data_IF_950171012685
#
_entry.id   IF_950171012685
#
_cell.length_a   1.000
_cell.length_b   1.000
_cell.length_c   1.000
_cell.angle_alpha   90.00
_cell.angle_beta   90.00
_cell.angle_gamma   90.00
#
_symmetry.space_group_name_H-M   'P 1'
#
loop_
_entity.id
_entity.type
_entity.pdbx_description
1 polymer ?
#
# COMPACT_ATOMS: atom_id res chain seq x y z
N UNK A 1 -11.86 -18.78 -28.64
CA UNK A 1 -11.23 -16.79 -28.74
C UNK A 1 -11.97 -16.20 -28.69
N UNK A 2 -12.49 -15.07 -27.14
CA UNK A 2 -12.76 -14.37 -27.42
C UNK A 2 -12.46 -13.29 -27.47
N UNK A 3 -12.78 -12.21 -28.86
CA UNK A 3 -11.82 -11.39 -29.20
C UNK A 3 -11.04 -10.23 -27.93
N UNK A 4 -9.99 -9.77 -28.05
CA UNK A 4 -9.50 -8.65 -26.62
C UNK A 4 -10.34 -7.85 -27.24
N UNK A 5 -11.16 -7.33 -26.19
CA UNK A 5 -12.26 -6.77 -25.67
C UNK A 5 -11.11 -4.86 -25.67
N UNK A 6 -10.80 -4.26 -26.89
CA UNK A 6 -10.06 -3.22 -27.38
C UNK A 6 -10.89 -2.31 -26.61
N UNK A 7 -10.19 -1.39 -25.39
CA UNK A 7 -11.31 -0.31 -24.91
C UNK A 7 -11.10 0.60 -25.51
N UNK A 8 -11.52 2.13 -25.43
CA UNK A 8 -11.53 3.26 -26.27
C UNK A 8 -10.42 3.86 -25.81
N UNK A 9 -9.66 4.62 -26.51
CA UNK A 9 -8.63 5.26 -26.39
C UNK A 9 -8.73 6.21 -24.77
N UNK A 10 -10.32 6.92 -24.64
CA UNK A 10 -9.90 7.67 -23.86
C UNK A 10 -10.32 7.10 -22.69
N UNK A 11 -11.03 5.40 -22.06
CA UNK A 11 -11.29 4.94 -21.21
C UNK A 11 -10.58 5.38 -20.20
N UNK A 12 -9.70 6.10 -19.47
CA UNK A 12 -9.65 6.71 -18.43
C UNK A 12 -10.35 7.80 -17.64
N UNK A 13 -10.48 8.66 -18.57
CA UNK A 13 -11.45 9.69 -18.39
C UNK A 13 -12.60 9.31 -17.97
N UNK A 14 -13.27 8.51 -18.66
CA UNK A 14 -14.69 7.64 -18.17
C UNK A 14 -14.92 7.65 -17.17
N UNK A 15 -13.75 6.43 -16.52
CA UNK A 15 -13.45 5.95 -15.86
C UNK A 15 -13.47 6.81 -14.20
N UNK A 16 -12.41 8.15 -14.50
CA UNK A 16 -12.59 9.07 -13.45
C UNK A 16 -13.62 10.34 -13.61
N UNK A 17 -14.44 10.45 -14.41
CA UNK A 17 -15.92 10.85 -14.40
C UNK A 17 -17.13 10.01 -13.80
N UNK A 18 -16.74 8.47 -13.48
CA UNK A 18 -17.31 7.69 -13.01
C UNK A 18 -16.76 7.55 -11.41
N UNK A 19 -15.96 8.18 -11.09
CA UNK A 19 -15.51 8.26 -10.23
C UNK A 19 -16.31 9.32 -9.22
N UNK A 20 -15.82 10.44 -9.40
CA UNK A 20 -16.50 12.28 -9.69
C UNK A 20 -17.84 11.76 -8.88
N UNK A 21 -18.66 11.35 -10.03
CA UNK A 21 -19.86 11.14 -10.20
C UNK A 21 -20.27 10.37 -9.13
N UNK A 22 -19.78 9.33 -8.68
CA UNK A 22 -19.80 8.77 -7.12
C UNK A 22 -20.00 9.02 -6.01
N UNK A 23 -18.67 10.40 -6.16
CA UNK A 23 -18.65 10.80 -4.67
C UNK A 23 -19.41 11.93 -4.62
N UNK A 24 -19.87 12.71 -6.10
CA UNK A 24 -20.48 13.65 -5.47
C UNK A 24 -22.07 13.45 -5.11
N UNK A 25 -22.38 12.20 -5.34
CA UNK A 25 -23.97 11.41 -5.32
C UNK A 25 -23.91 10.85 -3.77
N UNK A 26 -22.83 9.87 -3.70
CA UNK A 26 -23.34 9.53 -1.98
C UNK A 26 -21.99 9.55 -1.50
N UNK A 27 -21.03 10.55 -1.42
CA UNK A 27 -19.78 10.82 -0.37
C UNK A 27 -19.71 12.16 -0.23
N UNK A 28 -20.40 13.12 -0.70
CA UNK A 28 -20.20 14.53 -0.49
C UNK A 28 -20.28 15.05 0.36
N UNK A 29 -20.22 14.33 1.71
CA UNK A 29 -20.09 13.94 2.96
C UNK A 29 -18.44 14.37 3.68
N UNK A 30 -17.51 14.12 2.35
CA UNK A 30 -16.08 13.84 2.71
C UNK A 30 -15.06 15.06 2.20
N UNK A 31 -16.06 15.26 1.27
CA UNK A 31 -15.37 16.13 0.42
C UNK A 31 -15.15 17.86 1.29
N UNK A 32 -14.14 18.29 1.39
CA UNK A 32 -13.43 19.89 1.72
C UNK A 32 -13.49 20.31 0.66
N UNK A 33 -13.32 22.15 0.91
CA UNK A 33 -13.94 23.23 -0.04
C UNK A 33 -12.35 22.99 -1.27
N UNK A 34 -11.51 22.79 -0.90
CA UNK A 34 -10.26 22.44 -1.80
C UNK A 34 -10.56 21.30 -3.03
N UNK A 35 -10.98 20.00 -2.43
CA UNK A 35 -11.53 19.14 -3.84
C UNK A 35 -12.34 19.26 -4.22
N UNK A 36 -13.69 20.29 -3.65
CA UNK A 36 -14.64 20.87 -4.09
C UNK A 36 -14.28 22.02 -5.52
N UNK A 37 -13.16 22.64 -5.28
CA UNK A 37 -12.95 23.48 -5.91
C UNK A 37 -12.36 22.73 -7.45
N UNK A 38 -11.33 21.89 -7.00
CA UNK A 38 -11.14 20.70 -7.72
C UNK A 38 -11.76 20.28 -8.69
N UNK A 39 -12.89 19.45 -8.44
CA UNK A 39 -13.96 19.17 -9.01
C UNK A 39 -14.48 19.66 -10.16
N UNK A 40 -14.54 21.00 -9.46
CA UNK A 40 -15.40 22.23 -10.21
C UNK A 40 -13.99 22.55 -11.25
N UNK A 41 -13.21 22.71 -10.92
CA UNK A 41 -12.43 23.34 -11.87
C UNK A 41 -11.97 22.66 -13.12
N UNK A 42 -11.91 20.80 -12.78
CA UNK A 42 -11.81 20.12 -13.51
C UNK A 42 -12.78 19.57 -14.62
N UNK A 43 -14.15 19.73 -13.83
CA UNK A 43 -15.12 19.41 -14.91
C UNK A 43 -14.97 20.83 -15.85
N UNK A 44 -14.65 21.80 -15.97
CA UNK A 44 -14.59 23.13 -16.76
C UNK A 44 -13.76 22.85 -17.89
N UNK A 45 -12.70 22.10 -17.53
CA UNK A 45 -12.09 22.05 -18.64
C UNK A 45 -11.91 21.08 -19.81
N UNK A 46 -11.33 21.71 -20.98
CA UNK A 46 -11.51 20.79 -22.17
C UNK A 46 -11.23 19.50 -22.38
N UNK A 47 -11.96 18.61 -22.92
CA UNK A 47 -11.77 17.23 -23.00
C UNK A 47 -10.33 16.78 -23.48
N UNK A 48 -9.31 17.27 -24.04
CA UNK A 48 -8.09 17.12 -24.55
C UNK A 48 -6.91 17.59 -22.96
N UNK A 49 -7.56 18.33 -22.41
CA UNK A 49 -6.67 18.99 -21.34
C UNK A 49 -7.10 18.00 -20.21
N UNK A 50 -8.52 17.62 -20.06
CA UNK A 50 -8.90 16.76 -18.96
C UNK A 50 -7.91 15.40 -19.09
N UNK A 51 -7.96 14.99 -20.22
CA UNK A 51 -7.31 13.88 -20.76
C UNK A 51 -5.74 13.80 -20.83
N UNK A 52 -4.81 14.86 -20.66
CA UNK A 52 -3.49 15.55 -20.88
C UNK A 52 -3.51 15.19 -19.03
N UNK A 53 -4.31 15.72 -18.22
CA UNK A 53 -4.18 16.13 -16.47
C UNK A 53 -3.82 14.71 -16.26
N UNK A 54 -5.28 13.57 -16.50
CA UNK A 54 -4.89 12.41 -16.05
C UNK A 54 -3.83 11.13 -16.56
N UNK A 55 -3.53 11.52 -17.67
CA UNK A 55 -2.52 10.75 -18.33
C UNK A 55 -1.08 11.03 -17.63
N UNK A 56 -0.88 12.36 -16.95
CA UNK A 56 0.23 12.76 -15.98
C UNK A 56 0.15 11.96 -14.60
N UNK A 57 -1.31 12.04 -14.20
CA UNK A 57 -1.55 11.85 -12.90
C UNK A 57 -1.22 10.13 -12.97
N UNK A 58 -1.31 9.42 -13.58
CA UNK A 58 -1.45 7.82 -13.70
C UNK A 58 -0.04 7.50 -14.09
N UNK A 59 0.98 8.86 -13.98
CA UNK A 59 2.64 8.60 -13.82
C UNK A 59 3.30 8.68 -12.59
N UNK A 60 4.79 8.17 -12.47
CA UNK A 60 5.03 8.23 -11.44
C UNK A 60 6.14 9.85 -11.05
N UNK A 61 5.74 10.06 -9.60
CA UNK A 61 6.41 11.55 -9.55
C UNK A 61 5.26 13.05 -10.05
N UNK A 62 5.85 13.89 -10.27
CA UNK A 62 5.09 15.31 -10.20
C UNK A 62 5.83 15.99 -11.06
N UNK A 63 6.79 16.21 -11.51
CA UNK A 63 7.25 16.54 -12.31
C UNK A 63 7.63 16.13 -13.71
N UNK A 64 7.60 16.33 -14.96
CA UNK A 64 7.44 15.91 -15.95
C UNK A 64 8.07 16.57 -17.33
N UNK A 65 8.86 15.61 -17.98
CA UNK A 65 9.25 16.89 -19.10
C UNK A 65 8.45 16.55 -20.54
N UNK A 66 7.75 17.41 -20.73
CA UNK A 66 6.61 17.71 -21.99
C UNK A 66 6.79 16.96 -23.09
N UNK A 67 7.68 16.96 -23.66
CA UNK A 67 8.36 16.28 -25.04
C UNK A 67 8.54 15.02 -25.06
N UNK A 68 8.56 13.98 -23.87
CA UNK A 68 8.64 12.92 -23.80
C UNK A 68 7.43 12.07 -23.74
N UNK A 69 6.03 12.84 -24.26
CA UNK A 69 5.01 12.61 -24.48
C UNK A 69 4.22 12.54 -25.59
N UNK A 70 3.85 11.54 -25.91
CA UNK A 70 2.51 11.28 -27.21
C UNK A 70 1.80 10.62 -27.47
N UNK A 71 0.94 11.20 -26.82
CA UNK A 71 -0.64 10.70 -26.75
C UNK A 71 -1.24 10.95 -28.41
N UNK A 72 -1.66 9.52 -29.07
CA UNK A 72 -2.48 10.27 -30.23
C UNK A 72 -3.74 10.57 -30.35
N UNK A 73 -4.77 10.10 -29.16
CA UNK A 73 -5.91 10.46 -28.82
C UNK A 73 -6.14 11.62 -28.14
N UNK A 74 -4.96 12.85 -28.14
CA UNK A 74 -5.43 13.65 -27.20
C UNK A 74 -4.63 14.88 -28.53
N UNK A 75 -4.88 15.67 -29.48
CA UNK A 75 -5.63 16.38 -30.29
C UNK A 75 -4.94 17.97 -29.78
N UNK A 76 -3.96 18.67 -30.31
CA UNK A 76 -2.94 19.61 -30.11
C UNK A 76 -2.59 19.71 -28.97
N UNK A 77 -2.01 18.76 -27.97
CA UNK A 77 -1.36 18.53 -26.84
C UNK A 77 -0.93 19.80 -26.26
N UNK A 78 -0.04 20.42 -26.56
CA UNK A 78 0.66 21.85 -26.62
C UNK A 78 -0.35 22.77 -26.11
N UNK A 79 -1.61 22.70 -26.72
CA UNK A 79 -3.00 23.62 -26.13
C UNK A 79 -3.63 23.46 -25.13
N UNK A 80 -3.30 21.82 -24.65
CA UNK A 80 -4.15 21.12 -23.78
C UNK A 80 -3.34 21.31 -22.49
N UNK A 81 -2.29 21.61 -22.82
CA UNK A 81 -1.03 21.97 -21.52
C UNK A 81 -1.00 23.62 -21.75
N UNK A 82 -1.09 24.77 -22.58
CA UNK A 82 -1.47 25.88 -22.22
C UNK A 82 -2.45 26.27 -21.38
N UNK A 83 -3.88 24.93 -21.99
CA UNK A 83 -4.89 25.61 -20.77
C UNK A 83 -4.54 25.14 -19.29
N UNK A 84 -3.73 23.63 -19.10
CA UNK A 84 -3.50 23.37 -17.64
C UNK A 84 -3.05 24.13 -17.22
N UNK A 85 -2.38 25.04 -17.60
CA UNK A 85 -1.39 26.03 -16.61
C UNK A 85 -1.88 27.24 -16.96
N UNK A 86 -2.72 27.62 -17.66
CA UNK A 86 -4.14 28.58 -17.17
C UNK A 86 -4.83 28.57 -16.71
N UNK A 87 -5.28 27.35 -16.07
CA UNK A 87 -6.58 27.11 -14.78
C UNK A 87 -5.58 26.40 -13.64
N UNK A 88 -4.20 26.45 -13.33
CA UNK A 88 -3.52 25.80 -12.33
C UNK A 88 -3.31 24.56 -12.48
N UNK A 89 -3.74 23.56 -13.47
CA UNK A 89 -3.92 21.94 -13.26
C UNK A 89 -2.09 21.97 -13.22
N UNK A 90 -1.43 23.21 -14.09
CA UNK A 90 -0.35 22.61 -14.45
C UNK A 90 1.18 23.91 -13.93
N UNK A 91 1.99 23.60 -13.51
CA UNK A 91 2.69 25.49 -13.07
C UNK A 91 4.14 25.04 -14.00
N UNK A 92 4.60 26.01 -14.74
CA UNK A 92 5.84 25.70 -14.89
C UNK A 92 6.84 26.05 -14.06
N UNK A 93 8.48 25.47 -14.28
CA UNK A 93 9.16 24.99 -12.91
C UNK A 93 9.76 26.88 -12.85
N UNK A 94 9.23 27.06 -11.70
CA UNK A 94 10.07 28.45 -11.14
C UNK A 94 10.99 28.54 -9.78
N UNK A 95 11.96 29.46 -9.64
CA UNK A 95 12.84 29.76 -8.35
C UNK A 95 12.28 29.38 -6.95
N UNK A 96 10.62 29.57 -7.22
CA UNK A 96 9.77 29.26 -5.93
C UNK A 96 9.95 28.08 -5.47
N UNK A 97 10.22 27.12 -6.20
CA UNK A 97 10.16 25.61 -5.76
C UNK A 97 11.33 24.93 -5.67
N UNK A 98 11.88 25.61 -4.46
CA UNK A 98 13.44 25.13 -4.04
C UNK A 98 13.21 24.02 -3.49
N UNK A 99 12.27 23.83 -2.69
CA UNK A 99 12.02 22.94 -1.41
C UNK A 99 12.21 20.90 -2.58
N UNK A 100 11.58 21.71 -3.87
CA UNK A 100 11.46 20.27 -4.86
C UNK A 100 12.87 20.11 -5.76
N UNK A 101 13.56 20.81 -5.48
CA UNK A 101 14.66 20.92 -6.50
C UNK A 101 15.66 19.19 -6.82
N UNK A 102 15.21 18.51 -5.64
CA UNK A 102 15.97 17.18 -6.02
C UNK A 102 14.77 16.20 -6.72
N UNK A 103 13.25 16.40 -6.58
CA UNK A 103 12.59 16.19 -7.36
C UNK A 103 12.48 16.91 -8.71
N UNK A 104 12.82 17.94 -9.12
CA UNK A 104 13.44 18.41 -10.36
C UNK A 104 14.46 17.09 -11.52
N UNK A 105 15.53 17.33 -10.06
CA UNK A 105 16.75 16.84 -10.68
C UNK A 105 16.77 15.37 -10.90
N UNK A 106 15.99 14.75 -10.48
CA UNK A 106 15.54 13.22 -10.64
C UNK A 106 15.07 13.04 -12.07
N UNK A 107 14.70 13.88 -12.22
CA UNK A 107 13.45 13.30 -14.02
C UNK A 107 14.39 13.32 -15.25
N UNK A 108 15.78 13.90 -14.72
CA UNK A 108 16.94 13.82 -15.62
C UNK A 108 17.44 12.48 -16.00
N UNK A 109 18.14 12.25 -17.00
CA UNK A 109 19.26 11.31 -16.95
C UNK A 109 20.45 11.46 -16.97
N UNK A 110 21.10 10.56 -16.68
CA UNK A 110 22.74 10.75 -15.51
C UNK A 110 23.56 11.80 -16.46
N UNK A 111 22.86 11.62 -18.15
CA UNK A 111 23.75 12.16 -19.07
C UNK A 111 23.44 14.07 -18.91
N UNK A 112 22.69 14.15 -18.78
CA UNK A 112 21.41 15.19 -19.10
C UNK A 112 22.31 16.25 -17.48
N UNK A 113 22.46 15.62 -16.59
CA UNK A 113 22.80 15.89 -15.01
C UNK A 113 24.28 16.57 -15.59
N UNK A 114 25.08 15.65 -15.90
CA UNK A 114 25.97 15.87 -16.42
C UNK A 114 26.72 16.83 -17.27
N UNK A 115 25.92 17.04 -18.22
CA UNK A 115 25.80 18.72 -18.77
C UNK A 115 25.06 19.51 -18.12
N UNK A 116 24.42 19.64 -16.95
CA UNK A 116 23.99 20.44 -15.52
C UNK A 116 25.13 21.06 -15.35
N UNK A 117 25.81 19.97 -14.95
CA UNK A 117 27.09 20.67 -13.94
C UNK A 117 28.26 21.04 -15.00
N UNK A 118 28.34 20.73 -16.15
CA UNK A 118 29.36 21.21 -17.66
C UNK A 118 29.56 22.79 -17.24
N UNK A 119 28.65 23.51 -16.99
CA UNK A 119 28.53 24.66 -16.93
C UNK A 119 28.75 25.48 -15.64
N UNK A 120 29.11 24.86 -14.99
CA UNK A 120 30.33 25.19 -13.17
C UNK A 120 31.38 25.28 -13.52
N UNK A 121 32.02 26.06 -12.83
CA UNK A 121 33.15 26.03 -12.93
C UNK A 121 34.14 24.74 -12.36
N UNK A 122 33.92 23.67 -12.11
CA UNK A 122 33.98 22.66 -11.33
C UNK A 122 33.93 21.35 -12.36
N UNK A 123 34.91 20.94 -13.29
CA UNK A 123 35.05 19.60 -14.00
C UNK A 123 36.09 18.60 -13.10
N UNK A 124 35.05 17.75 -12.50
CA UNK A 124 35.94 16.32 -12.42
C UNK A 124 35.47 15.56 -13.50
N UNK A 125 37.00 14.96 -13.82
CA UNK A 125 37.18 13.84 -14.62
C UNK A 125 36.37 12.75 -14.02
N UNK A 126 35.97 12.93 -12.81
CA UNK A 126 35.05 11.61 -12.41
C UNK A 126 33.43 11.49 -12.25
N UNK A 127 32.84 12.80 -12.95
CA UNK A 127 31.33 12.79 -12.57
C UNK A 127 30.84 10.88 -13.85
N UNK A 128 31.42 10.81 -14.68
CA UNK A 128 31.01 9.75 -15.51
C UNK A 128 30.95 8.29 -14.84
N UNK A 129 32.12 8.10 -13.77
CA UNK A 129 31.86 7.01 -12.95
C UNK A 129 30.99 6.85 -11.91
N UNK A 130 30.53 8.27 -11.66
CA UNK A 130 29.73 8.37 -10.66
C UNK A 130 28.33 7.79 -10.21
N UNK A 131 27.49 7.15 -9.70
CA UNK A 131 26.06 6.30 -9.94
C UNK A 131 25.33 6.70 -9.91
N UNK A 132 24.08 7.06 -10.67
CA UNK A 132 22.76 8.15 -10.36
C UNK A 132 22.37 8.53 -9.11
N UNK A 133 22.86 8.14 -8.24
CA UNK A 133 22.62 8.71 -6.84
C UNK A 133 23.26 9.82 -6.52
N UNK A 134 25.15 9.57 -6.38
CA UNK A 134 26.00 10.36 -5.64
C UNK A 134 26.05 11.64 -6.91
N UNK A 135 25.32 11.44 -7.88
CA UNK A 135 25.67 12.74 -8.98
C UNK A 135 24.33 13.18 -8.49
N UNK A 136 22.97 13.21 -8.40
CA UNK A 136 21.91 13.69 -8.01
C UNK A 136 22.47 14.11 -6.68
N UNK A 137 23.06 13.89 -5.44
CA UNK A 137 23.23 14.42 -4.24
C UNK A 137 24.44 15.60 -4.42
N UNK A 138 25.57 15.01 -5.51
CA UNK A 138 26.12 16.09 -5.87
C UNK A 138 25.60 17.49 -6.65
N UNK A 139 24.59 16.99 -7.64
CA UNK A 139 24.40 18.09 -8.71
C UNK A 139 23.37 19.04 -7.08
N UNK A 140 22.42 17.93 -6.51
CA UNK A 140 21.75 19.17 -5.41
C UNK A 140 22.42 20.16 -4.45
N UNK A 141 23.51 19.84 -4.51
CA UNK A 141 24.03 20.66 -3.26
C UNK A 141 25.14 22.09 -3.98
N UNK A 142 25.35 21.34 -5.15
CA UNK A 142 26.03 22.59 -6.34
C UNK A 142 25.24 23.05 -6.97
N UNK A 143 24.54 22.56 -8.18
CA UNK A 143 23.63 23.47 -8.63
C UNK A 143 22.52 24.41 -8.20
N UNK A 144 22.24 25.95 -8.10
CA UNK A 144 21.13 26.49 -7.89
C UNK A 144 20.03 26.11 -8.59
N UNK A 145 18.90 26.36 -8.34
CA UNK A 145 17.58 25.91 -8.71
C UNK A 145 17.59 26.76 -10.00
N UNK A 146 17.55 27.86 -10.02
CA UNK A 146 17.99 28.89 -11.68
C UNK A 146 18.81 28.10 -12.55
N UNK A 147 19.97 27.98 -12.25
CA UNK A 147 20.81 27.37 -13.21
C UNK A 147 20.14 25.96 -13.19
N UNK A 148 19.39 25.44 -12.78
CA UNK A 148 18.66 23.55 -13.13
C UNK A 148 17.56 24.00 -14.15
N UNK A 149 16.92 25.23 -13.82
CA UNK A 149 15.68 25.76 -14.76
C UNK A 149 16.40 26.21 -16.06
N UNK A 150 17.43 27.01 -16.03
CA UNK A 150 17.81 27.28 -17.59
C UNK A 150 18.94 26.20 -17.97
N UNK A 151 19.14 25.53 -17.83
CA UNK A 151 20.11 24.74 -17.97
C UNK A 151 18.73 23.34 -18.58
N UNK A 152 17.56 23.46 -18.01
CA UNK A 152 16.42 22.28 -18.30
C UNK A 152 16.31 22.55 -19.43
N UNK A 153 16.12 24.05 -20.43
CA UNK A 153 15.21 24.67 -21.43
C UNK A 153 16.00 23.36 -22.30
N UNK A 154 17.51 23.11 -22.57
CA UNK A 154 17.91 22.62 -23.33
C UNK A 154 17.40 20.89 -23.84
N UNK A 155 16.72 20.92 -22.92
CA UNK A 155 15.83 18.94 -22.94
C UNK A 155 14.34 19.12 -22.85
N UNK A 156 14.05 20.70 -22.93
CA UNK A 156 12.57 20.34 -22.81
C UNK A 156 11.98 21.11 -22.42
N UNK A 157 10.42 21.48 -22.23
CA UNK A 157 10.05 22.05 -21.07
C UNK A 157 9.41 21.37 -19.73
N UNK A 158 9.46 21.48 -18.62
CA UNK A 158 9.73 20.91 -17.21
C UNK A 158 8.13 21.36 -17.05
N UNK A 159 7.67 20.68 -16.29
CA UNK A 159 5.75 21.10 -15.36
C UNK A 159 5.98 20.31 -14.33
N UNK A 160 5.20 21.13 -13.82
CA UNK A 160 4.72 20.44 -11.96
C UNK A 160 3.62 20.17 -12.88
N UNK A 161 3.06 19.16 -12.15
CA UNK A 161 1.24 18.66 -12.29
C UNK A 161 1.19 19.25 -10.43
N UNK A 162 -0.10 19.93 -10.45
CA UNK A 162 -0.73 20.07 -9.47
C UNK A 162 -2.17 19.35 -8.84
N UNK A 163 -2.27 19.29 -7.87
CA UNK A 163 -3.93 18.98 -7.62
C UNK A 163 -3.66 17.73 -7.34
N UNK A 164 -2.41 16.76 -7.29
CA UNK A 164 -2.10 15.87 -6.62
C UNK A 164 -2.90 15.04 -5.38
N UNK A 165 -2.65 15.82 -4.48
CA UNK A 165 -3.18 15.50 -2.85
C UNK A 165 -4.44 15.55 -3.28
N UNK A 166 -5.63 16.37 -3.89
CA UNK A 166 -6.94 16.51 -3.92
C UNK A 166 -7.48 15.13 -4.91
N UNK A 167 -6.38 14.81 -5.89
CA UNK A 167 -6.80 13.93 -7.20
C UNK A 167 -6.13 12.61 -6.15
N UNK A 168 -5.33 11.84 -5.20
CA UNK A 168 -5.23 11.13 -4.41
C UNK A 168 -6.33 11.22 -3.24
N UNK A 169 -6.67 12.25 -2.89
CA UNK A 169 -7.62 11.98 -1.82
C UNK A 169 -9.00 11.17 -2.41
N UNK A 170 -9.69 12.12 -3.73
CA UNK A 170 -10.62 11.68 -3.99
C UNK A 170 -11.08 9.89 -4.61
N UNK A 171 -9.35 9.81 -4.92
CA UNK A 171 -9.39 8.39 -5.16
C UNK A 171 -9.40 7.61 -4.47
N UNK A 172 -8.86 8.27 -3.19
CA UNK A 172 -8.87 7.25 -2.00
C UNK A 172 -10.04 7.03 -1.67
N UNK A 173 -11.00 8.21 -1.60
CA UNK A 173 -12.53 7.94 -0.90
C UNK A 173 -13.42 7.13 -1.45
N UNK A 174 -12.73 6.88 -3.03
CA UNK A 174 -13.54 5.99 -4.06
C UNK A 174 -13.05 4.12 -3.86
N UNK A 175 -11.64 4.25 -3.85
CA UNK A 175 -11.00 3.18 -3.56
C UNK A 175 -11.17 2.60 -1.95
N UNK A 176 -10.93 3.23 -0.66
CA UNK A 176 -10.60 2.79 0.40
C UNK A 176 -9.39 2.69 1.02
N UNK A 177 -8.33 2.84 -0.34
CA UNK A 177 -6.68 2.51 0.04
C UNK A 177 -5.89 3.11 -1.06
N UNK A 178 -4.66 3.27 -0.86
CA UNK A 178 -3.45 3.87 -2.02
C UNK A 178 -2.86 3.03 -2.63
N UNK A 179 -3.45 1.64 -2.79
CA UNK A 179 -3.17 0.81 -3.63
C UNK A 179 -4.51 0.18 -4.91
N UNK A 180 -5.71 1.61 -4.55
CA UNK A 180 -6.52 1.58 -5.54
C UNK A 180 -6.39 2.47 -6.66
N UNK A 181 -6.02 1.23 -7.58
CA UNK A 181 -5.73 2.16 -9.31
C UNK A 181 -6.77 1.96 -10.07
N UNK A 182 -6.93 3.28 -11.00
CA UNK A 182 -7.80 2.86 -11.98
C UNK A 182 -7.75 1.93 -12.99
N UNK A 183 -6.60 1.12 -13.02
CA UNK A 183 -6.07 -0.25 -13.69
C UNK A 183 -7.60 -1.19 -13.29
N UNK A 184 -7.99 -1.10 -11.92
CA UNK A 184 -9.57 -2.22 -11.58
C UNK A 184 -10.18 -1.84 -12.47
N UNK A 185 -10.97 -0.72 -12.84
CA UNK A 185 -11.56 -0.61 -13.81
C UNK A 185 -11.26 -1.15 -15.34
N UNK A 186 -9.98 -1.32 -15.48
CA UNK A 186 -9.68 -1.92 -16.94
C UNK A 186 -9.87 -3.25 -16.63
N UNK A 187 -9.72 -4.09 -15.72
CA UNK A 187 -9.87 -5.40 -15.48
C UNK A 187 -11.24 -5.85 -15.30
N UNK A 188 -12.33 -4.95 -14.98
CA UNK A 188 -13.57 -5.35 -14.96
C UNK A 188 -14.05 -5.28 -16.35
N UNK A 189 -13.59 -4.14 -17.11
CA UNK A 189 -14.57 -3.81 -18.09
C UNK A 189 -13.97 -4.88 -19.55
N UNK A 190 -12.47 -5.04 -19.52
CA UNK A 190 -11.73 -6.15 -20.52
C UNK A 190 -12.60 -7.32 -20.59
N UNK A 191 -13.09 -8.05 -19.53
CA UNK A 191 -13.89 -9.01 -19.03
C UNK A 191 -13.22 -10.11 -18.65
N UNK A 192 -11.94 -10.19 -17.89
CA UNK A 192 -11.41 -11.60 -17.74
C UNK A 192 -11.51 -11.78 -16.46
N UNK A 193 -12.36 -10.88 -15.71
CA UNK A 193 -12.81 -11.06 -14.00
C UNK A 193 -14.59 -10.65 -14.33
N UNK A 194 -15.18 -12.04 -14.09
CA UNK A 194 -16.52 -11.10 -13.59
C UNK A 194 -17.64 -11.28 -11.97
N UNK A 195 -17.05 -10.01 -12.30
CA UNK A 195 -17.98 -9.74 -10.62
C UNK A 195 -19.48 -10.24 -10.56
N UNK A 196 -19.86 -10.14 -9.24
CA UNK A 196 -21.27 -10.38 -8.80
C UNK A 196 -22.18 -8.86 -9.34
N UNK A 197 -23.46 -8.98 -10.37
CA UNK A 197 -23.84 -8.04 -10.31
C UNK A 197 -25.00 -7.14 -9.21
N UNK A 198 -24.12 -6.56 -8.58
CA UNK A 198 -24.36 -5.25 -7.49
C UNK A 198 -25.48 -4.27 -8.20
N UNK A 199 -26.40 -4.11 -7.58
CA UNK A 199 -26.91 -2.92 -8.20
C UNK A 199 -26.23 -1.62 -7.83
N UNK A 200 -26.06 -0.48 -8.51
CA UNK A 200 -25.03 0.94 -8.34
C UNK A 200 -26.11 1.88 -6.84
N UNK A 201 -27.49 1.83 -7.16
CA UNK A 201 -28.63 2.21 -6.05
C UNK A 201 -28.27 1.51 -4.56
N UNK A 202 -27.67 0.19 -4.35
CA UNK A 202 -27.13 0.15 -3.14
C UNK A 202 -25.81 0.44 -2.55
N UNK A 203 -24.99 1.08 -3.39
CA UNK A 203 -23.23 1.14 -2.87
C UNK A 203 -23.90 2.66 -2.16
N UNK A 204 -22.90 2.22 -1.49
CA UNK A 204 -22.53 3.28 -0.17
C UNK A 204 -21.21 3.71 0.08
N UNK A 205 -20.92 5.21 0.63
CA UNK A 205 -19.62 5.93 0.79
C UNK A 205 -18.97 5.09 1.33
N UNK A 206 -17.55 4.60 1.29
CA UNK A 206 -16.58 3.52 1.77
C UNK A 206 -16.79 4.24 3.28
N UNK A 207 -16.14 5.59 3.84
CA UNK A 207 -15.96 6.41 5.00
C UNK A 207 -17.40 6.81 5.32
N UNK A 208 -17.78 7.13 6.71
CA UNK A 208 -18.55 7.31 7.71
C UNK A 208 -18.36 9.03 7.33
N UNK A 209 -17.52 9.62 7.46
CA UNK A 209 -17.23 10.84 7.76
C UNK A 209 -15.22 10.55 7.46
N UNK A 210 -14.89 11.93 7.14
CA UNK A 210 -13.41 12.57 6.57
C UNK A 210 -12.75 12.42 7.87
N UNK A 211 -13.06 12.18 8.77
CA UNK A 211 -12.10 11.89 9.52
C UNK A 211 -11.44 10.37 9.84
N UNK A 212 -12.31 9.31 9.45
CA UNK A 212 -12.08 8.25 8.77
C UNK A 212 -11.62 7.92 7.67
N UNK A 213 -11.72 8.68 7.14
CA UNK A 213 -10.95 8.81 5.82
C UNK A 213 -9.15 9.30 5.46
N UNK A 214 -9.32 10.30 6.57
CA UNK A 214 -7.85 11.04 7.51
C UNK A 214 -7.21 10.25 7.63
N UNK A 215 -7.92 9.64 8.90
CA UNK A 215 -6.42 8.57 9.42
C UNK A 215 -6.24 7.35 8.69
N UNK A 216 -7.23 6.84 8.39
CA UNK A 216 -6.48 5.82 7.38
C UNK A 216 -5.83 5.94 6.26
N UNK A 217 -5.63 7.42 5.44
CA UNK A 217 -4.94 7.80 4.24
C UNK A 217 -3.40 8.07 5.05
N UNK A 218 -3.44 8.48 6.54
CA UNK A 218 -1.96 9.09 7.34
C UNK A 218 -1.45 7.68 7.21
N UNK A 219 -2.29 6.77 8.35
CA UNK A 219 -1.24 5.47 8.61
C UNK A 219 -0.76 5.17 6.85
N UNK A 220 -1.57 5.12 5.90
CA UNK A 220 -1.23 4.45 4.55
C UNK A 220 0.01 5.43 3.75
N UNK A 221 0.01 6.75 3.76
CA UNK A 221 1.20 7.50 3.73
C UNK A 221 2.31 7.20 4.24
N UNK A 222 2.22 6.81 5.88
CA UNK A 222 2.96 7.10 6.83
C UNK A 222 3.68 5.49 6.67
N UNK A 223 2.78 4.42 6.36
CA UNK A 223 3.56 3.23 6.24
C UNK A 223 4.12 3.18 5.54
N UNK A 224 4.31 4.24 4.01
CA UNK A 224 5.19 3.58 2.54
C UNK A 224 6.68 4.83 3.19
N UNK A 225 6.18 5.66 3.82
CA UNK A 225 7.26 6.71 4.69
C UNK A 225 8.28 5.74 5.45
N UNK A 226 8.09 5.41 6.44
CA UNK A 226 8.08 4.65 7.43
C UNK A 226 8.85 3.18 6.51
N UNK A 227 8.86 2.50 5.77
CA UNK A 227 9.26 2.00 4.18
C UNK A 227 10.56 2.12 4.35
N UNK A 228 10.68 3.35 3.40
CA UNK A 228 11.73 3.77 2.89
C UNK A 228 12.81 4.70 3.70
N UNK A 229 12.56 5.04 5.02
CA UNK A 229 12.94 5.10 6.23
C UNK A 229 13.91 3.62 6.39
N UNK A 230 12.80 2.93 6.64
CA UNK A 230 13.71 1.46 7.17
C UNK A 230 14.89 0.87 6.42
N UNK A 231 15.28 1.59 5.14
CA UNK A 231 15.65 1.14 4.23
C UNK A 231 16.96 2.34 4.15
N UNK A 232 16.91 3.22 4.59
CA UNK A 232 17.67 4.91 4.32
C UNK A 232 18.75 5.37 5.44
N UNK A 233 17.49 4.99 6.75
CA UNK A 233 18.33 5.63 7.92
C UNK A 233 18.53 4.68 8.84
N UNK A 234 18.83 5.38 9.90
CA UNK A 234 19.36 4.41 11.39
C UNK A 234 18.39 4.16 11.89
N UNK A 235 18.39 2.64 12.62
CA UNK A 235 17.41 2.02 13.31
C UNK A 235 16.26 2.81 14.20
N UNK A 236 17.56 3.87 14.89
CA UNK A 236 17.21 4.52 16.61
C UNK A 236 16.32 5.54 15.65
N UNK A 237 16.71 6.32 14.78
CA UNK A 237 15.70 7.45 13.76
C UNK A 237 14.64 6.51 13.32
N UNK A 238 14.47 5.94 13.08
CA UNK A 238 12.81 5.06 12.71
C UNK A 238 12.34 4.55 13.82
N UNK A 239 12.92 4.71 15.07
CA UNK A 239 12.26 4.42 16.57
C UNK A 239 11.84 5.48 16.73
N UNK A 240 12.33 6.54 16.69
CA UNK A 240 11.87 7.91 17.42
C UNK A 240 10.66 8.59 16.86
N UNK A 241 10.99 8.27 15.17
CA UNK A 241 9.94 8.89 14.27
C UNK A 241 8.67 7.75 14.54
N UNK A 242 8.49 7.18 14.45
CA UNK A 242 7.62 5.66 14.68
C UNK A 242 6.79 6.23 15.76
N UNK A 243 7.67 5.70 17.22
CA UNK A 243 7.52 6.07 18.43
C UNK A 243 6.14 6.98 18.66
N UNK A 244 6.86 8.09 18.19
CA UNK A 244 6.23 9.51 18.37
C UNK A 244 4.63 9.44 17.41
N UNK A 245 4.69 8.75 16.00
CA UNK A 245 3.96 9.13 15.48
C UNK A 245 2.70 8.18 16.10
N UNK A 246 2.95 7.08 16.55
CA UNK A 246 1.81 6.39 16.80
C UNK A 246 1.57 6.90 18.35
N UNK A 247 2.23 7.24 19.19
CA UNK A 247 1.76 8.29 20.40
C UNK A 247 0.86 9.23 19.97
N UNK A 248 1.17 10.30 19.33
CA UNK A 248 -0.06 11.26 18.97
C UNK A 248 -0.81 10.48 18.30
N UNK A 249 -1.28 9.44 17.50
CA UNK A 249 -2.55 8.78 16.77
C UNK A 249 -3.00 7.96 17.79
N UNK A 250 -2.65 7.72 19.04
CA UNK A 250 -3.84 6.91 19.37
C UNK A 250 -5.16 7.08 19.16
N UNK A 251 -5.85 7.90 19.81
CA UNK A 251 -6.78 7.86 19.18
C UNK A 251 -7.89 8.12 17.53
N UNK A 252 -6.98 6.45 16.93
CA UNK A 252 -7.48 6.56 15.49
C UNK A 252 -8.89 6.29 15.45
N UNK A 253 -9.26 6.06 14.36
CA UNK A 253 -10.38 5.92 13.61
C UNK A 253 -10.37 3.94 13.65
N UNK A 254 -11.50 3.78 14.06
CA UNK A 254 -11.67 1.95 14.11
C UNK A 254 -11.65 1.83 12.56
N UNK A 255 -11.79 1.81 11.64
CA UNK A 255 -11.46 1.41 10.61
C UNK A 255 -10.06 1.63 10.03
N UNK A 256 -9.04 2.68 10.72
CA UNK A 256 -7.53 2.69 10.30
C UNK A 256 -7.14 1.87 11.35
N UNK A 257 -7.47 1.27 12.73
CA UNK A 257 -6.81 0.41 13.62
C UNK A 257 -6.01 -0.53 13.04
N UNK A 258 -6.74 -1.63 12.61
CA UNK A 258 -6.29 -2.59 11.39
C UNK A 258 -4.97 -2.06 10.82
N UNK A 259 -4.69 -0.74 9.96
CA UNK A 259 -3.13 -0.87 9.66
C UNK A 259 -2.35 -0.19 10.56
N UNK A 260 -3.15 0.96 11.61
CA UNK A 260 -2.13 1.54 12.88
C UNK A 260 -1.40 0.40 13.36
N UNK A 261 -2.35 -1.15 13.81
CA UNK A 261 -1.96 -2.12 14.66
C UNK A 261 -0.73 -3.01 13.51
N UNK A 262 -0.63 -3.36 12.17
CA UNK A 262 -0.13 -3.99 11.46
C UNK A 262 1.39 -2.87 11.31
N UNK A 263 1.20 -1.00 11.18
CA UNK A 263 2.54 -0.77 11.36
C UNK A 263 3.14 -0.80 12.58
N UNK A 264 2.81 -0.94 13.60
CA UNK A 264 3.13 -1.43 14.87
C UNK A 264 3.66 -2.54 14.63
N UNK A 265 2.90 -3.48 14.13
CA UNK A 265 3.97 -4.95 14.23
C UNK A 265 5.27 -5.04 13.44
N UNK A 266 4.93 -4.39 12.10
CA UNK A 266 5.97 -4.52 11.01
C UNK A 266 7.33 -4.04 11.75
N UNK A 267 7.07 -2.61 12.11
CA UNK A 267 7.96 -1.89 12.62
C UNK A 267 8.88 -2.72 13.76
N UNK A 268 8.26 -2.96 15.04
CA UNK A 268 8.32 -3.91 15.98
C UNK A 268 9.94 -5.06 15.98
N UNK A 269 8.75 -5.87 14.66
CA UNK A 269 9.40 -6.24 13.90
C UNK A 269 11.02 -6.59 13.56
N UNK A 270 11.06 -5.83 12.93
CA UNK A 270 12.53 -5.24 12.43
C UNK A 270 13.34 -4.33 12.89
N UNK A 271 13.07 -3.94 14.50
CA UNK A 271 13.57 -3.67 15.21
C UNK A 271 14.12 -5.12 15.99
N UNK A 272 13.30 -5.78 16.67
CA UNK A 272 13.66 -6.96 16.94
C UNK A 272 14.66 -7.91 16.37
N UNK A 273 14.47 -7.71 14.99
CA UNK A 273 15.61 -8.40 14.01
C UNK A 273 16.98 -8.24 14.24
N UNK A 274 17.14 -6.63 14.76
CA UNK A 274 18.01 -5.66 14.87
C UNK A 274 18.73 -5.96 16.17
N UNK A 275 17.94 -6.30 17.13
CA UNK A 275 17.85 -7.11 18.31
C UNK A 275 17.57 -5.25 19.53
N UNK A 276 17.40 -4.48 18.93
CA UNK A 276 16.76 -3.59 19.96
C UNK A 276 15.52 -4.07 20.61
N UNK A 277 15.81 -4.52 21.58
CA UNK A 277 14.87 -5.18 22.15
C UNK A 277 13.95 -4.17 23.07
N UNK A 278 14.73 -3.30 23.44
CA UNK A 278 13.74 -2.39 24.30
C UNK A 278 12.79 -1.45 23.25
N UNK A 279 13.51 -0.80 22.46
CA UNK A 279 12.75 -0.09 21.52
C UNK A 279 11.03 -0.98 20.80
N UNK A 280 11.68 -2.39 20.10
CA UNK A 280 10.73 -3.18 19.78
C UNK A 280 9.62 -3.59 20.83
N UNK A 281 9.68 -3.46 21.98
CA UNK A 281 9.17 -3.57 23.19
C UNK A 281 7.85 -2.14 22.97
N UNK A 282 8.55 -0.82 23.17
CA UNK A 282 7.89 0.27 22.90
C UNK A 282 7.15 -0.03 21.83
N UNK A 283 7.47 -0.30 20.63
CA UNK A 283 6.41 -0.18 19.83
C UNK A 283 5.56 -1.36 19.53
N UNK A 284 5.85 -2.21 19.76
CA UNK A 284 4.85 -3.38 20.35
C UNK A 284 3.65 -3.22 21.00
N UNK A 285 3.69 -2.25 21.89
CA UNK A 285 3.38 -1.64 22.99
C UNK A 285 1.87 -1.04 22.65
N UNK A 286 1.29 -0.69 21.41
CA UNK A 286 0.65 0.15 20.83
C UNK A 286 0.02 -0.28 20.24
N UNK A 287 -0.31 -2.14 20.15
CA UNK A 287 -0.93 -3.05 19.20
C UNK A 287 -0.87 -4.14 20.29
N UNK A 288 -2.78 -4.31 20.61
CA UNK A 288 -2.99 -5.84 21.43
C UNK A 288 -3.05 -7.10 20.42
N UNK A 289 -3.29 -6.93 19.07
CA UNK A 289 -3.57 -7.89 18.46
C UNK A 289 -1.71 -8.81 18.06
N UNK A 290 -2.18 -9.38 17.73
CA UNK A 290 -0.92 -10.70 17.58
C UNK A 290 -0.93 -10.36 16.10
N UNK A 291 0.68 -10.74 16.06
CA UNK A 291 1.77 -11.45 17.10
C UNK A 291 2.21 -10.37 17.98
N UNK A 292 2.03 -9.42 18.43
CA UNK A 292 2.63 -8.03 18.81
C UNK A 292 2.65 -8.47 20.83
N UNK A 293 1.57 -9.10 21.38
CA UNK A 293 1.41 -9.44 23.04
C UNK A 293 2.54 -10.94 22.45
N UNK A 294 2.11 -11.53 21.56
CA UNK A 294 3.25 -12.87 21.17
C UNK A 294 4.62 -12.69 21.13
N UNK A 295 5.20 -11.63 20.60
CA UNK A 295 6.26 -10.75 20.13
C UNK A 295 7.25 -10.33 21.88
N UNK A 296 6.50 -9.62 22.55
CA UNK A 296 6.25 -9.61 23.47
C UNK A 296 7.03 -10.52 24.87
N UNK A 297 6.27 -11.24 24.69
CA UNK A 297 6.40 -12.49 25.82
C UNK A 297 7.39 -13.39 24.98
N UNK A 298 7.94 -13.41 24.10
CA UNK A 298 9.43 -13.82 23.75
C UNK A 298 10.61 -13.33 23.92
N UNK A 299 10.92 -11.80 23.75
CA UNK A 299 11.42 -10.81 23.96
C UNK A 299 11.30 -11.31 25.64
N UNK A 300 10.41 -10.94 26.86
CA UNK A 300 10.84 -10.89 27.94
C UNK A 300 11.60 -12.15 28.45
N UNK A 301 10.91 -13.55 27.58
CA UNK A 301 11.42 -14.70 27.81
C UNK A 301 12.75 -15.05 27.44
N UNK A 302 13.67 -14.34 26.38
CA UNK A 302 14.58 -13.94 26.04
C UNK A 302 15.61 -13.64 26.58
N UNK A 303 15.29 -12.71 27.41
CA UNK A 303 15.69 -11.67 28.58
C UNK A 303 15.65 -12.23 29.86
N UNK A 304 15.24 -13.19 30.18
CA UNK A 304 15.20 -14.15 31.43
C UNK A 304 13.92 -13.05 32.46
N UNK A 305 13.52 -12.71 31.97
CA UNK A 305 12.07 -12.01 32.67
C UNK A 305 10.62 -12.66 32.77
N UNK A 306 10.85 -13.96 33.44
CA UNK A 306 9.72 -14.96 33.25
C UNK A 306 8.57 -14.51 33.82
N UNK A 307 8.88 -13.65 34.80
CA UNK A 307 7.41 -13.15 35.82
C UNK A 307 6.84 -12.18 34.80
N UNK A 308 7.09 -11.40 34.24
CA UNK A 308 6.31 -10.34 33.31
C UNK A 308 6.05 -10.70 31.73
N UNK A 309 6.69 -11.87 31.51
CA UNK A 309 6.39 -12.70 30.25
C UNK A 309 5.18 -13.73 30.69
N UNK A 310 4.93 -14.47 32.10
CA UNK A 310 3.88 -15.15 32.50
C UNK A 310 2.67 -14.08 32.93
N UNK A 311 3.01 -13.31 32.92
CA UNK A 311 1.57 -11.49 33.14
C UNK A 311 0.99 -11.14 31.71
N UNK A 312 1.76 -11.76 30.77
CA UNK A 312 0.84 -11.68 29.42
C UNK A 312 0.45 -12.42 28.80
N UNK A 313 1.18 -13.98 29.49
CA UNK A 313 0.55 -14.72 29.19
C UNK A 313 -0.94 -15.03 29.70
N UNK A 314 -1.12 -14.39 30.99
CA UNK A 314 -2.29 -15.19 31.56
C UNK A 314 -3.37 -13.94 31.10
N UNK A 315 -2.94 -12.75 30.94
CA UNK A 315 -4.00 -11.63 30.00
C UNK A 315 -3.96 -11.94 28.70
N UNK A 316 -3.61 -13.26 28.11
CA UNK A 316 -3.58 -13.71 26.71
C UNK A 316 -4.86 -14.47 27.00
N UNK A 317 -4.96 -15.68 28.26
CA UNK A 317 -5.28 -16.13 28.59
C UNK A 317 -6.82 -15.56 28.65
N UNK A 318 -7.34 -15.24 29.56
CA UNK A 318 -8.37 -14.43 29.83
C UNK A 318 -9.21 -13.53 28.78
N UNK A 319 -8.51 -12.93 27.95
CA UNK A 319 -9.01 -12.15 26.99
C UNK A 319 -8.04 -12.25 25.29
N UNK A 320 -8.07 -13.51 24.86
CA UNK A 320 -7.73 -14.13 23.31
C UNK A 320 -8.14 -13.12 22.57
N UNK A 321 -7.25 -12.48 21.54
CA UNK A 321 -7.95 -12.26 20.30
C UNK A 321 -8.22 -13.23 19.15
N UNK A 322 -7.76 -14.67 19.35
CA UNK A 322 -7.93 -15.39 18.12
C UNK A 322 -7.87 -16.42 18.85
N UNK A 323 -8.07 -17.83 18.14
CA UNK A 323 -7.86 -19.05 18.70
C UNK A 323 -6.38 -19.35 18.79
N UNK A 324 -5.46 -19.00 17.99
CA UNK A 324 -4.14 -18.90 17.35
C UNK A 324 -3.23 -18.41 18.72
N UNK A 325 -3.44 -17.23 19.48
CA UNK A 325 -2.93 -16.58 20.43
C UNK A 325 -3.09 -17.36 21.70
N UNK A 326 -4.43 -18.05 21.60
CA UNK A 326 -5.08 -18.50 23.28
C UNK A 326 -4.30 -19.82 23.15
N UNK A 327 -3.69 -20.61 22.22
CA UNK A 327 -2.50 -21.63 22.08
C UNK A 327 -1.40 -21.30 22.27
N UNK A 328 -1.04 -20.03 21.81
CA UNK A 328 0.25 -19.96 22.23
C UNK A 328 0.60 -19.80 23.59
N UNK A 329 -0.41 -18.62 23.94
CA UNK A 329 -0.66 -18.43 25.95
C UNK A 329 -0.58 -19.67 26.83
N UNK A 330 -1.15 -20.70 25.99
CA UNK A 330 -1.23 -21.37 27.24
C UNK A 330 0.17 -22.67 26.66
N UNK A 331 0.88 -22.48 25.56
CA UNK A 331 1.75 -23.48 25.25
C UNK A 331 3.42 -22.53 26.26
N UNK A 332 2.97 -21.64 25.92
CA UNK A 332 4.48 -20.63 26.30
C UNK A 332 4.28 -20.57 28.16
N UNK A 333 2.55 -20.62 28.22
CA UNK A 333 3.01 -20.43 29.72
C UNK A 333 3.66 -21.91 30.35
N UNK A 334 2.77 -23.18 30.08
CA UNK A 334 3.44 -24.29 30.38
C UNK A 334 4.70 -24.45 30.07
N UNK A 335 5.78 -23.77 28.79
CA UNK A 335 6.98 -23.63 28.84
C UNK A 335 7.55 -22.80 29.79
N UNK A 336 7.67 -21.92 30.18
CA UNK A 336 7.86 -21.01 31.37
C UNK A 336 7.76 -21.71 32.92
N UNK A 337 6.49 -22.15 33.16
CA UNK A 337 6.24 -23.38 34.56
C UNK A 337 6.82 -24.71 34.36
N UNK A 338 7.38 -24.98 33.17
CA UNK A 338 7.37 -26.23 33.20
C UNK A 338 8.45 -26.52 31.77
N UNK A 339 10.31 -26.51 31.78
CA UNK A 339 11.31 -26.35 30.85
C UNK A 339 10.88 -27.66 30.00
N UNK A 340 10.02 -29.49 30.61
CA UNK A 340 9.96 -30.00 29.03
C UNK A 340 8.22 -29.71 29.04
N UNK A 341 7.57 -29.21 29.34
CA UNK A 341 6.47 -28.96 28.03
C UNK A 341 6.59 -28.82 27.18
N UNK A 342 5.05 -29.85 26.57
CA UNK A 342 5.37 -30.26 24.86
C UNK A 342 4.07 -29.22 24.49
N UNK A 343 4.37 -28.75 23.44
CA UNK A 343 3.29 -28.41 22.49
C UNK A 343 1.87 -29.33 22.53
N UNK A 344 0.77 -28.18 22.68
CA UNK A 344 -0.63 -29.27 22.54
C UNK A 344 -0.50 -29.89 20.96
N UNK A 345 -0.27 -29.14 19.93
CA UNK A 345 -0.30 -29.63 18.69
C UNK A 345 0.72 -31.04 18.90
N UNK A 346 1.98 -30.78 19.49
CA UNK A 346 2.81 -32.27 19.21
C UNK A 346 2.16 -33.32 20.17
N UNK A 347 1.62 -32.81 20.98
CA UNK A 347 0.42 -34.22 21.86
C UNK A 347 -0.41 -34.99 20.89
N UNK A 348 -1.84 -33.75 20.37
CA UNK A 348 -2.36 -34.45 19.21
C UNK A 348 -1.80 -34.78 18.42
N UNK A 349 -0.77 -34.91 18.15
CA UNK A 349 0.29 -35.18 16.84
C UNK A 349 0.49 -36.67 17.32
N UNK A 350 1.19 -37.08 18.20
CA UNK A 350 1.45 -38.20 18.81
C UNK A 350 0.12 -39.23 18.88
N UNK A 351 -0.85 -38.69 19.08
CA UNK A 351 -2.01 -39.65 19.29
C UNK A 351 -2.92 -39.79 18.15
N UNK A 352 -2.32 -39.41 16.98
CA UNK A 352 -3.09 -39.68 15.67
C UNK A 352 -2.25 -40.90 14.90
N UNK A 353 -3.24 -41.46 14.31
CA UNK A 353 -3.29 -42.63 13.76
C UNK A 353 -1.74 -42.45 12.83
N UNK A 354 -0.83 -43.88 12.74
CA UNK A 354 -0.03 -43.63 11.17
C UNK A 354 -0.11 -44.60 10.48
N UNK A 355 0.14 -44.16 9.44
CA UNK A 355 -0.06 -44.88 7.94
C UNK A 355 1.36 -45.10 7.12
N UNK A 356 1.52 -46.00 6.98
CA UNK A 356 3.08 -46.07 6.01
C UNK A 356 2.50 -45.61 4.27
N UNK A 357 3.36 -44.86 3.83
CA UNK A 357 3.24 -44.58 2.30
C UNK A 357 4.27 -45.07 1.87
N UNK A 358 4.46 -45.45 0.60
CA UNK A 358 5.74 -45.41 -0.17
C UNK A 358 6.84 -44.65 -0.49
N UNK A 359 7.93 -44.79 -0.88
CA UNK A 359 9.09 -44.20 -0.57
C UNK A 359 8.86 -43.51 -1.86
N UNK A 360 8.16 -43.60 -3.08
CA UNK A 360 7.92 -43.50 -4.16
C UNK A 360 7.18 -41.96 -4.06
N UNK A 361 6.54 -41.67 -3.23
CA UNK A 361 5.65 -40.20 -2.91
C UNK A 361 6.09 -39.49 -1.80
N UNK A 362 7.76 -39.83 -2.18
CA UNK A 362 8.66 -38.53 -1.03
C UNK A 362 8.64 -36.93 -1.69
N UNK A 363 8.20 -36.08 -0.31
CA UNK A 363 7.88 -34.74 -0.77
C UNK A 363 6.78 -34.41 -1.51
N UNK A 364 6.11 -35.46 -1.61
CA UNK A 364 4.58 -35.73 -1.85
C UNK A 364 3.30 -36.68 -1.25
N UNK A 365 3.53 -36.45 0.35
CA UNK A 365 2.78 -36.55 0.74
C UNK A 365 1.85 -37.45 1.01
N UNK A 366 0.93 -35.96 0.88
CA UNK A 366 -0.86 -35.71 0.54
C UNK A 366 -0.81 -36.65 -0.54
N UNK A 367 0.02 -37.06 -1.52
CA UNK A 367 -0.17 -37.87 -2.81
C UNK A 367 -0.12 -39.63 -2.47
N UNK A 368 0.42 -39.82 -1.88
CA UNK A 368 1.02 -40.93 -0.98
C UNK A 368 -0.33 -41.40 -0.34
N UNK A 369 -1.16 -40.29 0.79
CA UNK A 369 -1.90 -40.86 1.46
C UNK A 369 -3.22 -40.91 0.62
N UNK A 370 -2.98 -40.26 -0.44
CA UNK A 370 -4.70 -40.54 -1.05
C UNK A 370 -4.33 -41.99 -2.00
N UNK A 371 -2.98 -42.37 -2.55
CA UNK A 371 -2.97 -43.35 -2.71
C UNK A 371 -3.18 -44.67 -2.03
N UNK A 372 -2.60 -45.08 -0.63
CA UNK A 372 -2.88 -45.49 0.30
C UNK A 372 -4.68 -45.92 0.30
N UNK A 373 -5.58 -44.23 0.58
CA UNK A 373 -6.98 -44.63 0.81
C UNK A 373 -7.70 -45.24 -0.38
N UNK A 374 -7.28 -44.98 -1.77
CA UNK A 374 -7.27 -45.38 -2.83
C UNK A 374 -7.51 -46.81 -3.55
N UNK A 375 -6.11 -47.44 -2.84
CA UNK A 375 -6.19 -48.98 -2.55
C UNK A 375 -6.88 -50.03 -1.19
N UNK A 376 -7.63 -48.92 -0.38
CA UNK A 376 -8.79 -49.52 0.21
C UNK A 376 -10.27 -49.29 -0.01
N UNK A 377 -10.29 -48.69 -1.36
CA UNK A 377 -11.41 -48.70 -2.17
C UNK A 377 -12.21 -47.28 -1.72
N UNK A 378 -11.49 -46.50 -1.50
CA UNK A 378 -12.13 -45.19 -0.69
C UNK A 378 -11.60 -44.08 -2.01
N UNK A 379 -12.25 -43.15 -2.10
CA UNK A 379 -11.94 -42.00 -3.42
C UNK A 379 -11.74 -40.58 -2.24
N UNK A 380 -10.94 -40.06 -2.67
CA UNK A 380 -10.02 -38.65 -2.25
C UNK A 380 -10.06 -37.86 -3.15
N UNK A 381 -9.36 -36.21 -2.70
CA UNK A 381 -9.05 -35.36 -3.48
C UNK A 381 -8.24 -34.30 -2.63
N UNK A 382 -6.68 -34.14 -2.96
CA UNK A 382 -6.50 -32.85 -2.16
C UNK A 382 -6.72 -31.62 -2.59
N UNK A 383 -7.79 -30.86 -1.30
CA UNK A 383 -8.66 -29.45 -1.61
C UNK A 383 -7.63 -28.58 -0.44
N UNK A 384 -6.69 -29.09 0.51
CA UNK A 384 -6.66 -28.21 1.30
C UNK A 384 -7.55 -27.67 2.33
N UNK A 385 -7.89 -26.29 2.42
CA UNK A 385 -8.88 -25.32 2.57
C UNK A 385 -9.43 -24.94 1.64
N UNK A 386 -9.64 -25.40 0.26
CA UNK A 386 -10.51 -24.81 -0.79
C UNK A 386 -11.72 -25.34 -0.92
N UNK A 387 -11.77 -27.37 -0.71
CA UNK A 387 -13.07 -27.64 -0.22
C UNK A 387 -13.90 -26.38 0.50
N UNK A 388 -13.45 -26.34 1.74
CA UNK A 388 -14.61 -25.91 2.69
C UNK A 388 -14.53 -24.51 2.35
N UNK A 389 -13.81 -23.66 2.27
CA UNK A 389 -13.73 -22.18 1.49
C UNK A 389 -15.03 -22.16 0.51
N UNK A 390 -15.17 -23.14 -0.40
CA UNK A 390 -15.65 -23.21 -1.93
C UNK A 390 -17.19 -23.92 -1.43
N UNK A 391 -17.16 -24.64 -0.83
CA UNK A 391 -18.63 -25.26 0.19
C UNK A 391 -19.18 -24.00 0.96
N UNK A 392 -18.21 -23.31 1.46
CA UNK A 392 -18.84 -21.71 2.52
C UNK A 392 -19.37 -21.38 1.53
N UNK A 393 -18.61 -20.61 0.47
CA UNK A 393 -18.78 -19.42 -0.69
C UNK A 393 -20.53 -19.94 -1.16
N UNK A 394 -20.22 -21.18 -1.86
CA UNK A 394 -21.27 -21.54 -2.66
C UNK A 394 -23.18 -22.11 -1.43
N UNK A 395 -22.54 -22.33 -0.46
CA UNK A 395 -24.03 -22.66 0.90
C UNK A 395 -24.23 -20.89 1.00
N UNK A 396 -23.71 -20.32 1.45
CA UNK A 396 -23.42 -19.26 1.86
C UNK A 396 -23.72 -17.79 0.74
N UNK A 397 -23.63 -18.05 -0.11
CA UNK A 397 -23.42 -16.85 -1.68
C UNK A 397 -24.46 -15.54 -1.01
N UNK A 398 -25.84 -16.08 -0.98
CA UNK A 398 -26.55 -15.21 -1.15
C UNK A 398 -26.49 -14.64 0.41
N UNK A 399 -26.40 -14.54 1.48
CA UNK A 399 -26.04 -14.30 2.68
C UNK A 399 -24.62 -13.28 2.56
N UNK A 400 -24.00 -13.77 1.64
CA UNK A 400 -22.19 -13.09 2.00
C UNK A 400 -22.75 -11.66 0.90
N UNK A 401 -23.88 -11.72 0.46
CA UNK A 401 -23.36 -10.67 -0.40
C UNK A 401 -24.93 -9.62 -0.60
N UNK A 402 -26.06 -9.87 0.49
CA UNK A 402 -27.34 -9.78 0.86
C UNK A 402 -26.83 -8.95 2.26
N UNK A 403 -26.59 -9.73 3.44
CA UNK A 403 -25.82 -9.15 4.75
C UNK A 403 -24.94 -7.58 5.15
N UNK A 404 -24.44 -7.36 3.94
CA UNK A 404 -23.31 -6.43 4.55
C UNK A 404 -23.39 -5.31 2.92
N UNK A 405 -24.49 -5.32 2.52
CA UNK A 405 -25.15 -3.54 1.74
C UNK A 405 -24.14 -2.52 2.06
N UNK A 406 -23.88 -2.28 3.27
CA UNK A 406 -22.66 -1.62 3.83
C UNK A 406 -21.07 -1.39 3.79
N UNK A 407 -20.94 -2.90 3.52
CA UNK A 407 -19.61 -3.48 2.92
C UNK A 407 -18.93 -3.21 1.53
N UNK A 408 -20.48 -2.78 0.03
CA UNK A 408 -20.28 -2.97 -0.70
C UNK A 408 -20.50 -1.03 -1.46
N UNK A 409 -18.65 -0.85 -1.62
CA UNK A 409 -18.70 0.52 -1.81
C UNK A 409 -18.09 1.07 -2.97
N UNK A 410 -17.82 0.19 -4.00
CA UNK A 410 -17.65 -0.04 -5.49
C UNK A 410 -17.95 -0.89 -6.16
N UNK A 411 -18.28 -1.24 -7.54
CA UNK A 411 -18.37 -1.82 -8.61
C UNK A 411 -17.27 -3.13 -8.95
#
# INVERSE_FOLDING_TARGET
MQGNKELPPKYYLTYFEEVISFLLDKSQHLIAENEFEFIYAFQKLPENAKCLYLRLMNRRGFFFRFEKFNYSEIEEIDKALETLIENDFATNISVELEEFKFDILQIFNKGEIIKMLSTTDFEPKTYKTLSKNDLLEFAFNELSLLSIIEESQQFGKVIKQNFIEETEMLLFFYFGSLHGEMTSFVVRDVGNLKYESLDQELMTSYFKNRKEAEDKYEVSKISQFIRVMMDETSPEEVYEFTFNWLSDHKDIAELARNRYNRLAARVGRWLEQRKMYGEAMGIYSFSHEPPCRERKVRILYKQERFEEALDICLTIDESPFNAEEKYFALDFKNRILNKKSKKIATLVKNEAETISVSDIFKNKVELGVLDYYETKGKKGFFSENHLWRGLFGLILWDEIFEMDQDALHNP
#
